data_IF_577673266230
#
_entry.id   IF_577673266230
#
_cell.length_a   1.000
_cell.length_b   1.000
_cell.length_c   1.000
_cell.angle_alpha   90.00
_cell.angle_beta   90.00
_cell.angle_gamma   90.00
#
_symmetry.space_group_name_H-M   'P 1'
#
loop_
_entity.id
_entity.type
_entity.pdbx_description
1 polymer ?
#
# COMPACT_ATOMS: atom_id res chain seq x y z
N UNK A 1 -2.45 15.18 11.74
CA UNK A 1 -2.62 13.53 12.03
C UNK A 1 -1.72 12.98 13.15
N UNK A 2 -2.39 11.77 14.06
CA UNK A 2 -2.11 11.55 15.15
C UNK A 2 -1.03 10.72 14.72
N UNK A 3 0.11 10.43 15.40
CA UNK A 3 1.21 9.34 15.23
C UNK A 3 0.12 7.61 15.19
N UNK A 4 0.14 7.29 16.03
CA UNK A 4 -1.16 5.93 15.85
C UNK A 4 -1.77 5.56 14.89
N UNK A 5 -2.44 6.42 14.57
CA UNK A 5 -3.90 6.97 13.85
C UNK A 5 -3.01 6.40 12.15
N UNK A 6 -1.88 7.20 12.08
CA UNK A 6 -1.02 7.66 10.61
C UNK A 6 0.14 6.05 10.85
N UNK A 7 0.60 5.73 11.50
CA UNK A 7 0.78 4.06 11.59
C UNK A 7 0.14 2.96 11.40
N UNK A 8 -1.13 2.91 11.91
CA UNK A 8 -2.50 2.06 11.72
C UNK A 8 -2.58 2.28 9.65
N UNK A 9 -2.94 3.58 9.27
CA UNK A 9 -3.04 3.46 8.00
C UNK A 9 -2.13 3.40 7.11
N UNK A 10 -0.57 3.60 7.47
CA UNK A 10 0.28 2.99 6.63
C UNK A 10 0.61 1.58 6.71
N UNK A 11 0.24 0.70 7.60
CA UNK A 11 0.52 -0.76 7.66
C UNK A 11 -0.72 -1.19 7.10
N UNK A 12 -2.18 -0.78 6.89
CA UNK A 12 -3.24 -0.99 6.23
C UNK A 12 -2.80 -0.62 4.66
N UNK A 13 -2.38 0.39 3.98
CA UNK A 13 -2.17 0.94 2.21
C UNK A 13 -0.91 -0.50 2.02
N UNK A 14 0.06 -0.53 3.55
CA UNK A 14 1.35 -1.51 2.79
C UNK A 14 0.20 -2.97 2.44
N UNK A 15 -0.48 -3.06 3.63
CA UNK A 15 -1.54 -4.67 3.07
C UNK A 15 -2.34 -4.64 1.89
N UNK A 16 -2.89 -3.85 1.84
CA UNK A 16 -3.88 -3.61 0.56
C UNK A 16 -2.63 -3.62 -1.10
N UNK A 17 -1.73 -2.39 -0.80
CA UNK A 17 -0.94 -2.49 -2.01
C UNK A 17 -0.06 -3.82 -2.48
N UNK A 18 0.03 -4.69 -1.40
CA UNK A 18 1.36 -6.10 -1.30
C UNK A 18 -0.18 -7.38 -1.83
N UNK A 19 -1.17 -7.12 -1.73
CA UNK A 19 -1.78 -8.20 -1.70
C UNK A 19 -2.34 -8.35 -3.10
N UNK A 20 -1.72 -8.76 -4.42
CA UNK A 20 -2.36 -9.12 -5.50
C UNK A 20 -4.13 -9.92 -5.21
N UNK A 21 -4.58 -10.30 -4.72
CA UNK A 21 -5.65 -11.44 -4.45
C UNK A 21 -6.78 -10.41 -4.26
N UNK A 22 -6.71 -9.43 -2.94
CA UNK A 22 -7.52 -8.26 -2.92
C UNK A 22 -7.52 -7.17 -4.07
N UNK A 23 -6.59 -6.87 -3.97
CA UNK A 23 -6.52 -6.14 -6.09
C UNK A 23 -7.55 -6.77 -7.09
N UNK A 24 -7.16 -8.25 -7.34
CA UNK A 24 -7.84 -8.85 -8.68
C UNK A 24 -9.39 -8.65 -7.80
N UNK A 25 -9.75 -9.00 -6.55
CA UNK A 25 -11.13 -9.22 -6.32
C UNK A 25 -11.86 -7.88 -6.13
N UNK A 26 -10.89 -7.23 -5.79
CA UNK A 26 -12.26 -5.85 -5.54
C UNK A 26 -12.05 -4.72 -7.06
N UNK A 27 -10.96 -4.85 -7.49
CA UNK A 27 -10.92 -3.70 -8.58
C UNK A 27 -11.61 -4.20 -9.94
N UNK A 28 -12.16 -5.66 -9.99
CA UNK A 28 -12.73 -5.97 -11.27
C UNK A 28 -13.88 -6.48 -10.71
N UNK A 29 -14.28 -6.24 -9.32
CA UNK A 29 -15.69 -6.24 -9.32
C UNK A 29 -16.31 -5.14 -9.97
N UNK A 30 -17.45 -5.19 -10.79
CA UNK A 30 -18.16 -4.02 -10.68
C UNK A 30 -19.57 -3.82 -10.25
N UNK A 31 -19.60 -4.68 -9.25
CA UNK A 31 -20.78 -4.27 -8.49
C UNK A 31 -20.26 -4.01 -7.00
N UNK A 32 -19.01 -3.44 -7.12
CA UNK A 32 -18.34 -2.74 -6.02
C UNK A 32 -18.59 -0.90 -6.36
N UNK A 33 -18.77 -0.09 -5.46
CA UNK A 33 -19.27 1.28 -5.39
C UNK A 33 -18.61 1.83 -4.32
N UNK A 34 -17.91 1.37 -3.39
CA UNK A 34 -17.15 1.78 -2.73
C UNK A 34 -15.29 1.90 -3.28
N UNK A 35 -15.29 3.57 -3.61
CA UNK A 35 -14.38 4.09 -4.44
C UNK A 35 -12.89 3.85 -3.60
N UNK A 36 -12.75 3.30 -2.76
CA UNK A 36 -11.65 3.37 -1.62
C UNK A 36 -11.01 1.57 -2.34
N UNK A 37 -11.93 0.67 -3.08
CA UNK A 37 -10.87 -0.25 -3.19
C UNK A 37 -10.64 -0.26 -4.81
N UNK A 38 -10.19 0.62 -5.04
CA UNK A 38 -9.26 0.74 -6.42
C UNK A 38 -7.95 0.70 -6.66
N UNK A 39 -7.58 0.72 -8.02
CA UNK A 39 -6.15 1.44 -8.37
C UNK A 39 -5.62 2.67 -7.50
N UNK A 40 -6.47 3.62 -8.34
CA UNK A 40 -6.36 5.03 -7.62
C UNK A 40 -6.49 5.16 -6.32
N UNK A 41 -7.55 4.47 -5.98
CA UNK A 41 -7.57 5.35 -3.78
C UNK A 41 -6.49 4.40 -3.66
N UNK A 42 -6.13 3.28 -3.49
CA UNK A 42 -4.82 2.50 -3.05
C UNK A 42 -3.71 3.18 -3.33
N UNK A 43 -3.59 4.05 -4.33
CA UNK A 43 -2.15 4.88 -4.35
C UNK A 43 -2.30 6.16 -3.88
N UNK A 44 -3.93 6.89 -3.67
CA UNK A 44 -3.97 8.28 -3.13
C UNK A 44 -3.76 7.61 -1.75
N UNK A 45 -4.64 6.66 -1.20
CA UNK A 45 -4.56 7.08 0.34
C UNK A 45 -2.95 6.17 0.77
N UNK A 46 -1.57 5.75 0.24
CA UNK A 46 -0.61 5.44 0.58
C UNK A 46 0.25 6.82 0.87
N UNK A 47 0.15 7.55 -1.09
CA UNK A 47 0.96 8.94 -1.32
C UNK A 47 0.33 9.69 -0.12
N UNK A 48 -0.58 10.72 -0.74
CA UNK A 48 -1.83 11.96 -0.31
C UNK A 48 -1.78 11.63 0.84
N UNK A 49 -2.68 11.11 0.82
CA UNK A 49 -3.03 10.23 2.63
C UNK A 49 -2.68 10.50 3.49
N UNK A 50 -1.15 9.60 3.65
CA UNK A 50 -0.24 9.81 4.56
C UNK A 50 0.90 10.78 4.20
N UNK A 51 1.10 11.76 3.40
CA UNK A 51 1.61 12.69 3.24
C UNK A 51 3.36 12.39 3.30
N UNK A 52 3.46 11.32 2.37
CA UNK A 52 4.69 11.20 2.35
C UNK A 52 5.85 11.27 1.28
N UNK A 53 5.51 12.45 0.70
CA UNK A 53 5.88 12.87 -0.67
C UNK A 53 6.93 13.41 -0.53
N UNK A 54 7.73 13.73 0.57
CA UNK A 54 8.90 14.63 1.32
C UNK A 54 10.11 12.75 1.27
N UNK A 55 9.54 11.82 0.94
CA UNK A 55 10.00 10.23 0.97
C UNK A 55 10.63 10.06 2.43
N UNK A 56 9.20 10.29 3.31
CA UNK A 56 9.04 10.06 4.57
C UNK A 56 10.34 11.13 5.68
N UNK A 57 10.48 11.85 5.30
CA UNK A 57 11.54 12.90 5.48
C UNK A 57 11.47 13.25 6.75
N UNK A 58 10.01 13.71 7.15
CA UNK A 58 9.63 14.33 7.87
C UNK A 58 9.15 13.26 9.32
N UNK A 59 8.53 12.42 9.20
CA UNK A 59 8.20 11.04 9.79
C UNK A 59 9.33 10.40 10.41
N UNK A 60 10.63 10.81 9.79
CA UNK A 60 12.11 9.77 10.21
C UNK A 60 11.97 11.12 11.58
N UNK A 61 11.80 12.53 11.20
CA UNK A 61 12.34 13.46 11.94
C UNK A 61 11.74 13.52 13.53
N UNK A 62 10.37 13.32 13.11
CA UNK A 62 9.75 13.22 13.94
C UNK A 62 9.88 11.61 14.58
N UNK A 63 10.45 11.04 14.45
CA UNK A 63 9.91 9.59 14.84
C UNK A 63 8.93 8.31 15.01
N UNK A 64 8.27 9.24 13.38
CA UNK A 64 6.75 8.49 13.51
C UNK A 64 7.30 6.63 12.83
N UNK A 65 8.53 6.70 11.94
CA UNK A 65 9.08 5.53 11.42
C UNK A 65 10.52 5.53 12.15
N UNK A 66 11.03 4.04 12.46
CA UNK A 66 12.36 4.33 12.41
C UNK A 66 13.39 4.22 10.98
N UNK A 67 14.90 3.96 11.52
CA UNK A 67 15.55 3.85 10.06
C UNK A 67 15.31 2.98 9.75
N UNK A 68 15.49 2.01 10.40
CA UNK A 68 15.43 0.96 9.83
C UNK A 68 13.83 0.14 8.91
N UNK A 69 12.80 0.62 9.89
CA UNK A 69 11.64 0.28 8.92
C UNK A 69 11.50 0.96 7.59
N UNK A 70 12.64 2.46 7.64
CA UNK A 70 13.00 3.22 5.99
C UNK A 70 13.67 2.54 5.68
N UNK A 71 14.97 2.46 5.70
CA UNK A 71 15.95 1.04 4.72
C UNK A 71 14.85 -0.04 4.30
N UNK A 72 13.71 -0.84 4.84
CA UNK A 72 13.21 -1.51 4.29
C UNK A 72 12.06 -1.11 2.94
N UNK A 73 11.44 -0.09 3.85
CA UNK A 73 10.17 0.41 2.96
C UNK A 73 10.96 1.06 1.76
N UNK A 74 12.03 1.88 1.82
CA UNK A 74 12.07 2.81 0.78
C UNK A 74 12.53 2.35 -0.80
N UNK A 75 12.92 1.30 -0.34
CA UNK A 75 13.29 0.46 -2.28
C UNK A 75 12.07 0.41 -3.19
N UNK A 76 10.92 -0.37 -2.23
CA UNK A 76 9.68 -0.74 -2.64
C UNK A 76 8.50 0.73 -2.46
N UNK A 77 8.54 1.73 -1.87
CA UNK A 77 8.05 3.12 -2.35
C UNK A 77 8.43 3.70 -3.74
N UNK A 78 10.29 3.61 -3.46
CA UNK A 78 10.46 4.23 -4.81
C UNK A 78 9.97 3.61 -6.32
N UNK A 79 9.75 2.59 -6.45
CA UNK A 79 9.33 1.63 -7.48
C UNK A 79 7.49 1.71 -7.59
N UNK A 80 6.94 1.83 -6.44
CA UNK A 80 5.47 2.84 -6.57
C UNK A 80 5.47 3.72 -7.11
N UNK A 81 6.07 4.80 -6.59
CA UNK A 81 6.48 6.10 -7.24
C UNK A 81 6.46 6.61 -9.13
N UNK A 82 7.51 5.32 -9.20
CA UNK A 82 7.76 5.33 -10.45
C UNK A 82 6.95 5.11 -11.49
N UNK A 83 5.88 4.54 -11.09
CA UNK A 83 4.94 3.42 -11.45
C UNK A 83 3.95 4.22 -12.08
N UNK A 84 4.25 4.07 -13.71
CA UNK A 84 3.24 4.77 -14.60
C UNK A 84 1.78 3.64 -15.24
N UNK A 85 0.76 3.62 -15.16
CA UNK A 85 0.01 2.43 -15.51
C UNK A 85 0.25 2.35 -17.07
N UNK A 86 -0.30 1.00 -17.49
CA UNK A 86 0.16 1.31 -19.14
C UNK A 86 -0.96 2.07 -19.73
N UNK A 87 -0.35 2.78 -21.21
CA UNK A 87 -0.56 3.77 -21.34
C UNK A 87 -1.50 4.81 -20.57
N UNK A 88 -1.01 5.24 -19.43
CA UNK A 88 -1.35 6.26 -18.63
C UNK A 88 -2.83 5.76 -18.31
N UNK A 89 -3.52 4.39 -18.39
CA UNK A 89 -5.22 4.31 -18.15
C UNK A 89 -5.40 4.02 -16.42
N UNK A 90 -4.86 5.16 -15.32
CA UNK A 90 -5.06 4.09 -14.38
C UNK A 90 -6.69 3.23 -14.26
N UNK A 91 -7.46 3.68 -14.56
CA UNK A 91 -8.97 2.99 -14.45
C UNK A 91 -8.80 1.52 -15.31
N UNK A 92 -7.80 1.33 -16.49
CA UNK A 92 -7.69 0.13 -17.06
C UNK A 92 -7.31 -1.14 -15.71
N UNK A 93 -7.59 -1.13 -15.28
CA UNK A 93 -7.62 -2.47 -14.10
C UNK A 93 -7.11 -3.68 -14.83
N UNK A 94 -7.65 -4.01 -15.82
CA UNK A 94 -7.34 -5.46 -16.57
C UNK A 94 -5.97 -5.56 -16.29
N UNK A 95 -5.62 -3.95 -17.66
CA UNK A 95 -4.53 -4.02 -17.76
C UNK A 95 -3.09 -3.85 -16.96
N UNK A 96 -3.74 -2.96 -15.55
CA UNK A 96 -2.46 -3.02 -14.44
C UNK A 96 -2.76 -4.09 -14.00
N UNK A 97 -3.47 -4.99 -13.69
CA UNK A 97 -3.33 -6.30 -13.04
C UNK A 97 -2.36 -7.68 -14.45
N UNK A 98 -2.22 -6.93 -15.17
CA UNK A 98 -1.21 -7.62 -16.27
C UNK A 98 -0.03 -7.34 -16.46
N UNK A 99 0.34 -6.17 -15.82
CA UNK A 99 1.59 -5.59 -16.05
C UNK A 99 2.39 -6.46 -15.54
N UNK A 100 3.43 -6.88 -16.00
CA UNK A 100 4.96 -7.57 -14.88
C UNK A 100 5.27 -6.46 -14.52
N UNK A 101 5.68 -5.22 -14.73
CA UNK A 101 6.25 -4.03 -13.41
C UNK A 101 5.24 -3.86 -12.40
N UNK A 102 3.95 -3.95 -12.68
CA UNK A 102 2.74 -3.84 -11.13
C UNK A 102 3.13 -5.10 -9.98
N UNK A 103 3.03 -6.40 -11.00
CA UNK A 103 3.51 -7.33 -10.74
C UNK A 103 4.44 -7.84 -9.67
N UNK A 104 5.63 -7.09 -10.12
CA UNK A 104 7.07 -6.94 -9.56
C UNK A 104 6.62 -6.17 -8.47
N UNK A 105 6.48 -5.03 -8.40
CA UNK A 105 6.03 -3.82 -7.41
C UNK A 105 5.33 -4.53 -5.96
N UNK A 106 4.27 -5.66 -6.71
CA UNK A 106 3.51 -6.36 -5.52
C UNK A 106 4.57 -7.60 -4.77
N UNK A 107 5.81 -8.00 -5.41
CA UNK A 107 6.73 -8.96 -4.80
C UNK A 107 7.48 -8.23 -4.08
N UNK A 108 8.14 -7.52 -4.72
CA UNK A 108 8.76 -6.42 -3.55
C UNK A 108 8.35 -6.13 -2.72
N UNK A 109 7.36 -5.30 -2.81
CA UNK A 109 6.24 -5.03 -1.20
C UNK A 109 6.05 -6.32 -0.63
N UNK A 110 5.83 -7.69 -0.96
CA UNK A 110 5.55 -8.80 -0.32
C UNK A 110 6.70 -8.82 0.91
N UNK A 111 8.18 -9.07 -0.28
CA UNK A 111 9.47 -8.90 0.73
C UNK A 111 9.32 -7.76 1.86
N UNK A 112 8.95 -6.45 1.11
CA UNK A 112 9.88 -5.22 2.21
C UNK A 112 8.62 -5.67 3.54
N UNK A 113 7.03 -5.92 3.30
CA UNK A 113 6.38 -6.13 4.16
C UNK A 113 6.22 -7.28 5.04
N UNK A 114 7.25 -8.70 4.66
CA UNK A 114 7.68 -9.67 5.77
C UNK A 114 8.92 -9.26 6.50
N UNK A 115 10.13 -8.45 5.99
CA UNK A 115 10.62 -7.81 6.94
C UNK A 115 10.38 -6.95 7.87
N UNK A 116 9.57 -5.88 7.79
CA UNK A 116 8.90 -4.88 7.99
C UNK A 116 8.16 -5.94 9.52
N UNK A 117 7.42 -6.72 9.23
CA UNK A 117 6.70 -7.66 10.40
C UNK A 117 7.53 -8.03 11.75
N UNK A 118 8.58 -7.84 11.43
CA UNK A 118 9.72 -8.91 12.31
C UNK A 118 10.60 -7.54 13.36
N UNK A 119 9.40 -6.71 12.52
CA UNK A 119 10.07 -5.11 13.44
C UNK A 119 9.06 -4.77 14.50
N UNK A 120 7.88 -4.63 13.90
CA UNK A 120 6.42 -4.45 14.48
C UNK A 120 6.40 -5.20 15.60
N UNK A 121 5.63 -4.33 16.63
CA UNK A 121 4.60 -4.88 17.67
C UNK A 121 3.67 -5.85 17.28
N UNK A 122 2.64 -6.53 17.98
CA UNK A 122 1.90 -7.66 17.88
C UNK A 122 0.75 -6.92 17.13
N UNK A 123 0.27 -5.85 17.74
CA UNK A 123 -1.10 -5.62 17.18
C UNK A 123 -0.67 -4.65 15.70
N UNK A 124 0.57 -4.04 15.86
CA UNK A 124 0.49 -3.69 14.25
C UNK A 124 0.74 -4.60 13.14
N UNK A 125 1.21 -5.61 13.55
CA UNK A 125 1.58 -7.34 12.91
C UNK A 125 0.15 -7.57 12.58
N UNK A 126 -1.15 -7.28 13.19
CA UNK A 126 -1.91 -7.92 13.02
C UNK A 126 -2.63 -7.12 12.05
N UNK A 127 -2.55 -5.41 12.27
CA UNK A 127 -3.24 -4.81 10.90
C UNK A 127 -2.52 -5.00 9.84
N UNK A 128 -0.80 -5.09 9.75
CA UNK A 128 -0.10 -5.23 8.29
C UNK A 128 -0.84 -6.68 7.52
N UNK A 129 -1.04 -7.77 8.22
CA UNK A 129 -2.18 -8.70 8.09
C UNK A 129 -2.99 -9.24 8.09
N UNK A 130 -3.88 -8.17 8.32
CA UNK A 130 -5.22 -8.38 8.13
C UNK A 130 -6.08 -9.01 7.05
N UNK A 131 -6.79 -9.92 7.42
CA UNK A 131 -7.49 -10.81 6.04
C UNK A 131 -8.53 -9.33 5.91
N UNK A 132 -8.44 -8.69 4.73
CA UNK A 132 -9.31 -8.08 4.09
C UNK A 132 -10.77 -8.58 3.68
N UNK A 133 -11.91 -8.03 3.68
CA UNK A 133 -13.43 -8.48 3.42
C UNK A 133 -13.81 -7.65 2.37
N UNK A 134 -13.59 -6.85 1.41
CA UNK A 134 -13.94 -5.73 1.43
C UNK A 134 -15.24 -5.37 0.65
N UNK A 135 -15.95 -6.93 0.76
CA UNK A 135 -17.48 -6.44 0.73
C UNK A 135 -18.43 -6.28 2.12
N UNK A 136 -17.50 -6.17 2.86
CA UNK A 136 -18.00 -5.68 4.28
C UNK A 136 -18.05 -4.18 4.10
N UNK A 137 -17.97 -3.52 3.04
CA UNK A 137 -17.69 -2.23 2.74
C UNK A 137 -18.45 -1.55 1.80
N UNK A 138 -19.18 -2.38 0.90
CA UNK A 138 -20.25 -2.21 -0.03
C UNK A 138 -21.59 -1.63 0.75
#
# INVERSE_FOLDING_TARGET
MQKELWRNRWLSCINELTSLELQRKSWLDKSNTNPHWSFVEFMCSYFDDLVIDNNYKDLLNEGWISKREFEIIQSWHGLLDKYDSPNNEDHDVEAILADKKWQRIVEEGKKAKSELSRLLSKDENQILNEKIDYTKYM
#
